data_IF_012779538119
#
_entry.id   IF_012779538119
#
_cell.length_a   1.000
_cell.length_b   1.000
_cell.length_c   1.000
_cell.angle_alpha   90.00
_cell.angle_beta   90.00
_cell.angle_gamma   90.00
#
_symmetry.space_group_name_H-M   'P 1'
#
loop_
_entity.id
_entity.type
_entity.pdbx_description
1 polymer ?
#
# COMPACT_ATOMS: atom_id res chain seq x y z
N UNK A 1 1.54 -10.85 -8.57
CA UNK A 1 1.27 -11.03 -7.63
C UNK A 1 -0.01 -10.85 -7.29
N UNK A 2 -0.20 -11.91 -5.91
CA UNK A 2 -1.34 -11.91 -5.06
C UNK A 2 -1.05 -12.27 -3.52
N UNK A 3 -2.12 -11.80 -2.85
CA UNK A 3 -2.07 -11.61 -1.43
C UNK A 3 -2.93 -13.14 -1.28
N UNK A 4 -2.57 -14.22 -0.54
CA UNK A 4 -3.89 -14.87 0.41
C UNK A 4 -3.82 -14.86 1.90
N UNK A 5 -5.23 -15.12 2.25
CA UNK A 5 -4.98 -14.97 3.72
C UNK A 5 -5.04 -16.16 4.34
N UNK A 6 -4.39 -16.29 5.11
CA UNK A 6 -3.82 -17.69 6.65
C UNK A 6 -4.68 -17.52 7.50
N UNK A 7 -5.57 -18.10 8.09
CA UNK A 7 -5.72 -18.00 9.26
C UNK A 7 -4.90 -18.20 10.61
N UNK A 8 -4.71 -17.53 11.07
CA UNK A 8 -4.19 -17.85 12.27
C UNK A 8 -4.13 -19.01 13.62
N UNK A 9 -3.73 -19.40 14.38
CA UNK A 9 -3.65 -19.98 15.25
C UNK A 9 -4.22 -19.19 16.71
N UNK A 10 -5.34 -18.68 16.99
CA UNK A 10 -5.91 -17.46 17.33
C UNK A 10 -7.27 -17.57 17.41
N UNK A 11 -7.89 -17.28 18.60
CA UNK A 11 -9.37 -17.23 19.24
C UNK A 11 -9.81 -15.50 18.88
N UNK A 12 -10.36 -15.66 17.81
CA UNK A 12 -10.62 -14.01 17.35
C UNK A 12 -11.95 -13.34 18.72
N UNK A 13 -12.20 -13.82 19.90
CA UNK A 13 -12.75 -13.34 21.24
C UNK A 13 -11.81 -13.40 22.22
N UNK A 14 -10.54 -13.71 21.91
CA UNK A 14 -9.43 -13.96 23.09
C UNK A 14 -8.13 -12.62 22.44
N UNK A 15 -8.43 -11.31 22.72
CA UNK A 15 -7.45 -10.23 22.59
C UNK A 15 -7.91 -9.09 23.25
N UNK A 16 -6.27 -8.58 23.20
CA UNK A 16 -6.23 -7.25 23.79
C UNK A 16 -6.03 -5.91 23.02
N UNK A 17 -6.59 -4.87 23.41
CA UNK A 17 -7.23 -3.78 22.61
C UNK A 17 -5.85 -2.73 23.24
N UNK A 18 -5.20 -2.14 21.82
CA UNK A 18 -4.23 -1.17 22.35
C UNK A 18 -4.03 -0.29 21.39
N UNK A 19 -3.66 0.93 21.76
CA UNK A 19 -3.27 1.77 20.75
C UNK A 19 -2.54 2.21 20.02
N UNK A 20 -2.90 2.28 18.29
CA UNK A 20 -1.28 2.23 17.85
C UNK A 20 -1.59 2.85 16.58
N UNK A 21 -0.23 3.70 16.84
CA UNK A 21 -0.18 4.22 15.15
C UNK A 21 -0.38 4.14 14.05
N UNK A 22 -1.37 4.44 13.48
CA UNK A 22 -1.56 4.12 11.90
C UNK A 22 -0.45 4.69 10.81
N UNK A 23 0.65 3.48 10.60
CA UNK A 23 2.03 3.96 10.14
C UNK A 23 1.83 4.79 9.24
N UNK A 24 2.73 5.16 8.82
CA UNK A 24 3.00 6.50 7.71
C UNK A 24 3.05 5.97 6.43
N UNK A 25 2.62 6.49 5.42
CA UNK A 25 2.15 6.14 4.07
C UNK A 25 3.39 6.36 3.54
N UNK A 26 4.18 5.67 3.08
CA UNK A 26 5.50 5.36 2.68
C UNK A 26 5.27 6.69 1.48
N UNK A 27 4.05 6.64 0.42
CA UNK A 27 4.11 6.98 -0.29
C UNK A 27 3.85 8.55 0.08
N UNK A 28 3.18 8.74 0.79
CA UNK A 28 2.57 10.04 1.70
C UNK A 28 3.96 10.92 2.20
N UNK A 29 5.03 10.45 2.50
CA UNK A 29 6.14 11.20 2.98
C UNK A 29 6.86 11.49 1.52
N UNK A 30 6.62 10.78 0.09
CA UNK A 30 7.57 11.48 -0.72
C UNK A 30 6.29 12.22 -1.49
N UNK A 31 5.16 12.07 -1.45
CA UNK A 31 4.46 13.21 -1.76
C UNK A 31 4.62 14.43 -1.09
N UNK A 32 4.86 14.28 0.02
CA UNK A 32 4.88 15.80 0.83
C UNK A 32 6.41 16.50 0.61
N UNK A 33 6.96 15.74 -0.12
CA UNK A 33 8.82 15.78 -0.15
C UNK A 33 8.47 16.34 -2.18
N UNK A 34 7.67 16.01 -2.90
CA UNK A 34 7.96 16.45 -4.15
C UNK A 34 6.77 17.62 -4.17
N UNK A 35 5.93 17.81 -3.24
CA UNK A 35 5.19 19.06 -3.51
C UNK A 35 6.18 20.32 -2.63
N UNK A 36 7.04 19.90 -1.59
CA UNK A 36 8.08 20.84 -0.92
C UNK A 36 8.89 21.24 -2.08
N UNK A 37 9.25 20.22 -2.77
CA UNK A 37 10.17 20.91 -4.19
C UNK A 37 9.60 21.65 -5.16
N UNK A 38 8.47 21.28 -5.33
CA UNK A 38 7.29 22.47 -6.01
C UNK A 38 7.18 23.55 -5.75
N UNK A 39 7.06 23.87 -4.43
CA UNK A 39 6.75 25.07 -3.69
C UNK A 39 7.98 26.05 -3.01
N UNK A 40 9.11 24.98 -3.37
CA UNK A 40 10.53 25.71 -3.95
C UNK A 40 11.03 26.23 -4.82
N UNK A 41 11.02 25.43 -5.62
CA UNK A 41 10.72 26.06 -7.02
C UNK A 41 9.87 27.23 -7.11
N UNK A 42 8.73 27.63 -6.65
CA UNK A 42 8.08 28.56 -6.95
C UNK A 42 8.30 29.91 -6.29
N UNK A 43 9.32 29.51 -5.23
CA UNK A 43 9.27 30.66 -3.92
C UNK A 43 8.58 30.25 -2.59
N UNK A 44 7.88 29.90 -2.84
CA UNK A 44 6.87 29.39 -1.48
C UNK A 44 7.57 28.88 -0.22
N UNK A 45 7.47 28.97 0.87
CA UNK A 45 8.22 28.39 1.90
C UNK A 45 7.29 26.79 1.53
N UNK A 46 8.57 25.69 2.23
CA UNK A 46 8.14 24.64 2.20
C UNK A 46 7.15 24.51 3.77
N UNK A 47 6.18 23.66 3.33
CA UNK A 47 5.32 23.57 4.96
C UNK A 47 5.63 21.77 5.43
N UNK A 48 5.42 21.91 7.05
CA UNK A 48 5.84 20.72 7.80
C UNK A 48 4.93 20.06 7.53
N UNK A 49 5.14 18.61 7.91
CA UNK A 49 4.37 17.36 7.87
C UNK A 49 2.86 17.91 8.62
N UNK A 50 2.08 17.81 7.89
CA UNK A 50 0.53 18.34 8.05
C UNK A 50 0.03 16.78 8.67
N UNK A 51 0.53 15.99 8.44
CA UNK A 51 -0.26 14.46 9.05
C UNK A 51 -0.19 14.42 11.04
N UNK A 52 -0.59 14.32 11.58
CA UNK A 52 -1.29 13.74 12.99
C UNK A 52 -1.37 12.46 12.73
N UNK A 53 -0.16 12.00 12.43
CA UNK A 53 -0.19 10.61 13.29
C UNK A 53 -1.50 9.95 13.93
N UNK A 54 -2.67 9.36 13.11
CA UNK A 54 -3.77 9.07 14.05
C UNK A 54 -3.45 7.79 14.23
N UNK A 55 -3.89 7.51 15.73
CA UNK A 55 -3.90 6.63 16.94
C UNK A 55 -5.30 6.30 16.26
N UNK A 56 -5.22 4.78 16.25
CA UNK A 56 -6.74 3.76 15.95
C UNK A 56 -6.37 2.91 16.75
N UNK A 57 -7.58 2.10 17.64
CA UNK A 57 -7.78 0.84 18.49
C UNK A 57 -7.45 -0.14 17.38
N UNK A 58 -6.33 -0.93 17.63
CA UNK A 58 -6.12 -2.15 17.49
C UNK A 58 -6.53 -3.57 18.34
N UNK A 59 -7.01 -4.85 17.72
CA UNK A 59 -7.12 -5.93 18.99
C UNK A 59 -5.72 -6.84 18.33
N UNK A 60 -4.81 -6.89 19.14
CA UNK A 60 -3.67 -8.12 18.86
C UNK A 60 -4.31 -9.24 19.94
N UNK A 61 -4.31 -10.68 19.54
CA UNK A 61 -4.35 -11.59 20.11
C UNK A 61 -3.21 -12.03 21.32
N UNK A 62 -3.49 -12.60 22.27
CA UNK A 62 -2.87 -12.85 23.07
C UNK A 62 -1.61 -14.14 22.81
N UNK A 63 -2.53 -15.17 22.03
CA UNK A 63 -1.88 -16.27 21.51
C UNK A 63 -0.80 -15.70 20.26
N UNK A 64 -1.22 -15.24 19.39
CA UNK A 64 -0.31 -14.85 18.08
C UNK A 64 -0.38 -13.10 18.25
N UNK A 65 0.52 -12.06 18.52
CA UNK A 65 0.44 -11.13 18.67
C UNK A 65 0.58 -10.59 17.39
N UNK A 66 1.62 -11.33 16.40
CA UNK A 66 2.13 -10.97 14.94
C UNK A 66 0.82 -10.73 14.27
N UNK A 67 -0.09 -11.66 14.68
CA UNK A 67 -1.28 -11.96 13.88
C UNK A 67 -2.28 -10.50 13.42
N UNK A 68 -2.73 -10.20 12.37
CA UNK A 68 -3.67 -9.12 12.19
C UNK A 68 -5.28 -9.55 12.64
N UNK A 69 -5.76 -8.44 12.91
CA UNK A 69 -7.17 -8.31 12.82
C UNK A 69 -8.00 -8.71 11.86
N UNK A 70 -8.29 -9.82 10.82
CA UNK A 70 -8.65 -9.54 9.65
C UNK A 70 -10.21 -9.66 9.92
N UNK A 71 -11.09 -8.91 8.80
CA UNK A 71 -12.64 -8.53 9.10
C UNK A 71 -12.91 -8.91 7.62
N UNK A 72 -13.36 -10.27 7.12
CA UNK A 72 -13.78 -10.19 5.79
C UNK A 72 -15.08 -9.55 5.45
N UNK A 73 -16.05 -9.99 6.53
CA UNK A 73 -17.51 -9.53 6.46
C UNK A 73 -17.88 -9.16 7.51
N UNK A 74 -18.98 -8.68 8.16
CA UNK A 74 -19.68 -8.39 9.39
C UNK A 74 -19.98 -9.82 10.48
N UNK A 75 -19.58 -10.60 9.96
CA UNK A 75 -20.31 -12.30 10.36
C UNK A 75 -18.69 -12.67 10.32
N UNK A 76 -17.65 -12.58 9.39
CA UNK A 76 -16.89 -13.38 9.23
C UNK A 76 -15.20 -12.52 9.81
N UNK A 77 -15.23 -12.70 11.20
CA UNK A 77 -13.71 -11.89 11.36
C UNK A 77 -12.89 -13.19 12.12
N UNK A 78 -11.61 -12.72 12.10
CA UNK A 78 -10.82 -13.77 12.27
C UNK A 78 -9.06 -13.12 12.09
N UNK A 79 -8.08 -13.80 13.34
CA UNK A 79 -7.13 -13.21 13.43
C UNK A 79 -6.30 -13.72 11.90
N UNK A 80 -5.78 -13.71 11.21
CA UNK A 80 -5.13 -13.69 10.04
C UNK A 80 -3.21 -13.29 9.64
N UNK A 81 -2.95 -13.81 8.82
CA UNK A 81 -1.65 -13.20 7.50
C UNK A 81 -2.03 -12.76 6.51
N UNK A 82 -1.42 -12.33 5.96
CA UNK A 82 -1.18 -11.83 4.75
C UNK A 82 -0.47 -12.74 3.93
N UNK A 83 -0.25 -13.55 3.34
CA UNK A 83 0.69 -14.49 2.55
C UNK A 83 0.85 -13.40 0.83
N UNK A 84 1.66 -12.46 0.70
CA UNK A 84 1.76 -11.71 -0.63
C UNK A 84 2.25 -12.94 -1.50
N UNK A 85 2.21 -13.61 -2.61
CA UNK A 85 2.95 -14.00 -3.49
C UNK A 85 3.30 -13.50 -4.64
N UNK A 86 4.45 -13.66 -5.73
CA UNK A 86 5.55 -13.41 -6.56
C UNK A 86 5.57 -14.70 -7.01
N UNK A 87 4.93 -14.81 -7.88
CA UNK A 87 5.49 -15.67 -9.30
C UNK A 87 5.87 -15.52 -10.53
N UNK A 88 6.57 -16.40 -11.21
CA UNK A 88 6.78 -16.10 -12.64
C UNK A 88 5.88 -16.61 -13.75
N UNK A 89 6.00 -16.77 -14.81
CA UNK A 89 4.91 -16.72 -16.20
C UNK A 89 4.98 -18.51 -16.04
N UNK A 90 5.95 -19.00 -15.55
CA UNK A 90 5.80 -20.53 -15.70
C UNK A 90 4.97 -20.93 -14.53
N UNK A 91 5.08 -19.62 -13.56
CA UNK A 91 3.85 -20.91 -12.02
C UNK A 91 5.29 -20.94 -11.12
N UNK A 92 6.15 -20.73 -11.73
CA UNK A 92 7.60 -20.65 -10.01
C UNK A 92 7.31 -19.56 -8.99
N UNK A 93 7.41 -20.16 -7.84
CA UNK A 93 7.41 -19.08 -6.70
C UNK A 93 8.24 -18.32 -7.04
N UNK A 94 8.52 -17.07 -6.85
CA UNK A 94 9.90 -16.08 -6.89
C UNK A 94 10.41 -16.14 -5.65
N UNK A 95 8.95 -15.20 -4.36
CA UNK A 95 9.29 -15.00 -3.18
C UNK A 95 7.72 -14.69 -2.97
N UNK A 96 7.94 -14.71 -1.26
CA UNK A 96 6.65 -14.85 -0.26
C UNK A 96 7.23 -13.76 0.35
N UNK A 97 6.05 -12.49 0.95
CA UNK A 97 5.92 -11.73 1.70
C UNK A 97 5.12 -12.43 2.91
N UNK A 98 5.46 -12.08 4.14
CA UNK A 98 3.92 -12.81 5.13
C UNK A 98 3.82 -10.91 5.72
N UNK A 99 2.37 -11.14 5.96
CA UNK A 99 2.30 -9.76 6.92
C UNK A 99 0.98 -9.77 7.18
N UNK A 100 0.49 -9.07 8.60
CA UNK A 100 -0.31 -9.34 9.65
C UNK A 100 -1.37 -9.34 8.82
N UNK A 101 -2.71 -9.63 8.67
CA UNK A 101 -3.85 -9.82 7.98
C UNK A 101 -4.70 -8.40 7.92
N UNK A 102 -3.78 -8.05 8.79
CA UNK A 102 -4.98 -6.40 9.10
C UNK A 102 -4.12 -5.23 7.98
N UNK A 103 -3.53 -5.19 7.53
CA UNK A 103 -2.49 -4.81 6.34
C UNK A 103 -2.72 -5.10 5.27
N UNK A 104 -3.07 -3.60 4.42
CA UNK A 104 -3.31 -3.43 3.46
C UNK A 104 -2.39 -3.79 2.17
N UNK A 105 -3.11 -4.67 1.35
CA UNK A 105 -1.81 -5.60 0.08
C UNK A 105 -1.50 -4.17 -0.58
N UNK A 106 -2.09 -3.28 -0.72
CA UNK A 106 -1.33 -2.27 -2.00
C UNK A 106 -0.36 -1.57 -1.53
N UNK A 107 0.00 -1.78 -0.28
CA UNK A 107 1.49 -1.55 0.48
C UNK A 107 2.40 -2.27 -0.24
N UNK A 108 2.25 -3.43 0.18
CA UNK A 108 3.78 -4.97 -0.20
C UNK A 108 3.58 -4.83 -1.79
N UNK A 109 3.28 -3.95 -2.47
CA UNK A 109 3.86 -3.95 -3.94
C UNK A 109 5.89 -3.46 -4.25
N UNK A 110 5.84 -2.53 -3.74
CA UNK A 110 6.86 -1.80 -3.51
C UNK A 110 8.23 -2.74 -2.86
N UNK A 111 7.80 -3.13 -1.39
CA UNK A 111 8.51 -4.18 -1.23
C UNK A 111 9.03 -5.16 -1.72
N UNK A 112 7.93 -6.27 -2.33
CA UNK A 112 8.24 -7.72 -3.00
C UNK A 112 8.51 -7.37 -4.57
N UNK A 113 8.27 -6.18 -5.36
CA UNK A 113 9.07 -5.89 -6.67
C UNK A 113 10.88 -5.59 -5.81
N UNK A 114 11.15 -4.94 -5.20
CA UNK A 114 12.61 -4.24 -4.69
C UNK A 114 13.21 -6.05 -4.42
N UNK A 115 12.31 -6.71 -3.75
CA UNK A 115 13.19 -7.99 -2.87
C UNK A 115 13.27 -8.80 -4.53
N UNK A 116 12.40 -9.05 -5.44
CA UNK A 116 12.84 -9.65 -6.70
C UNK A 116 13.67 -8.90 -7.40
N UNK A 117 13.43 -8.01 -7.47
CA UNK A 117 14.51 -6.77 -8.58
C UNK A 117 14.24 -7.47 -10.19
N UNK A 118 12.59 -7.19 -10.10
CA UNK A 118 11.86 -8.21 -11.59
C UNK A 118 12.51 -6.61 -12.98
N UNK A 119 12.70 -7.30 -13.78
CA UNK A 119 12.98 -6.18 -15.05
C UNK A 119 11.53 -6.38 -15.78
N UNK A 120 10.73 -6.62 -15.69
CA UNK A 120 9.41 -7.02 -16.57
C UNK A 120 8.27 -6.39 -16.34
N UNK A 121 7.51 -6.92 -17.16
CA UNK A 121 5.76 -6.43 -16.75
C UNK A 121 5.36 -6.83 -15.61
N UNK A 122 4.93 -6.38 -14.28
CA UNK A 122 4.24 -6.60 -13.43
C UNK A 122 2.94 -6.87 -13.26
N UNK A 123 2.49 -8.19 -12.91
CA UNK A 123 1.00 -8.50 -13.12
C UNK A 123 0.23 -8.40 -11.49
N UNK A 124 -0.31 -8.02 -11.44
CA UNK A 124 -0.68 -8.01 -10.03
C UNK A 124 -2.45 -7.94 -9.34
N UNK A 125 -3.23 -8.31 -9.14
CA UNK A 125 -4.61 -8.57 -8.69
C UNK A 125 -4.99 -6.94 -8.38
N UNK A 126 -6.14 -6.55 -8.21
CA UNK A 126 -6.87 -5.13 -8.35
C UNK A 126 -6.55 -4.73 -6.77
N UNK A 127 -6.36 -5.64 -5.77
CA UNK A 127 -5.99 -5.02 -4.47
C UNK A 127 -4.52 -3.96 -4.37
N UNK A 128 -3.42 -4.40 -5.56
CA UNK A 128 -2.39 -3.57 -5.70
C UNK A 128 -2.71 -2.53 -6.92
N UNK A 129 -4.04 -2.08 -7.26
CA UNK A 129 -4.33 -0.98 -8.19
C UNK A 129 -4.52 0.39 -7.22
N UNK A 130 -3.71 0.81 -7.12
CA UNK A 130 -3.82 2.24 -6.68
C UNK A 130 -2.76 3.05 -7.50
N UNK A 131 -3.13 4.28 -7.33
CA UNK A 131 -2.55 5.42 -8.55
C UNK A 131 -0.39 5.78 -8.03
N UNK A 132 -0.31 5.29 -6.74
CA UNK A 132 0.92 5.03 -6.05
C UNK A 132 1.51 4.42 -6.65
N UNK A 133 0.68 2.77 -6.71
CA UNK A 133 2.10 1.59 -7.04
C UNK A 133 1.96 1.45 -8.97
N UNK A 134 0.77 2.05 -9.82
CA UNK A 134 0.96 2.18 -11.03
C UNK A 134 2.28 3.28 -11.66
N UNK A 135 2.67 4.60 -10.79
CA UNK A 135 2.98 5.58 -10.83
C UNK A 135 4.64 5.14 -10.59
N UNK A 136 4.83 4.00 -9.43
CA UNK A 136 5.84 3.72 -9.02
C UNK A 136 7.03 2.32 -10.24
N UNK A 137 5.90 1.62 -10.89
CA UNK A 137 5.84 0.80 -11.68
C UNK A 137 6.88 1.37 -13.42
N UNK A 138 5.55 2.26 -13.47
CA UNK A 138 5.83 3.28 -14.54
C UNK A 138 7.40 3.81 -14.49
N UNK A 139 7.48 4.70 -13.35
CA UNK A 139 9.00 4.84 -13.24
C UNK A 139 9.97 4.20 -13.58
N UNK A 140 9.63 3.07 -13.11
CA UNK A 140 11.11 1.84 -13.02
C UNK A 140 11.03 1.00 -14.62
N UNK A 141 10.06 1.67 -15.94
CA UNK A 141 9.96 0.89 -17.08
C UNK A 141 9.40 -0.19 -16.97
N UNK A 142 8.66 -0.88 -15.44
CA UNK A 142 8.07 -1.94 -15.13
C UNK A 142 6.31 -1.49 -16.31
N UNK A 143 6.34 -2.59 -16.72
CA UNK A 143 4.51 -2.25 -17.23
C UNK A 143 3.61 -2.95 -16.24
N UNK A 144 2.73 -2.23 -15.78
CA UNK A 144 1.48 -2.73 -14.67
C UNK A 144 0.38 -3.64 -15.63
N UNK A 145 0.31 -4.70 -15.52
CA UNK A 145 -0.99 -5.44 -15.76
C UNK A 145 -2.21 -5.82 -14.61
N UNK A 146 -2.93 -4.67 -14.86
CA UNK A 146 -3.95 -4.57 -13.58
C UNK A 146 -4.79 -4.46 -14.15
N UNK A 147 -5.95 -5.40 -13.17
CA UNK A 147 -7.49 -6.23 -13.90
C UNK A 147 -8.41 -4.65 -14.04
N UNK A 148 -9.21 -4.96 -14.71
CA UNK A 148 -10.88 -3.93 -14.57
C UNK A 148 -10.07 -2.61 -15.50
N UNK A 149 -9.10 -2.22 -16.09
CA UNK A 149 -8.40 -1.17 -16.92
C UNK A 149 -7.16 -1.22 -17.77
N UNK A 150 -7.57 -0.53 -18.81
CA UNK A 150 -6.48 -0.37 -19.74
C UNK A 150 -5.36 -0.02 -19.09
N UNK A 151 -4.32 -0.13 -20.51
CA UNK A 151 -2.79 0.70 -20.03
C UNK A 151 -2.67 2.14 -19.76
N UNK A 152 -3.58 2.66 -21.06
CA UNK A 152 -3.89 4.62 -20.96
C UNK A 152 -4.62 4.93 -20.28
N UNK A 153 -5.62 4.35 -19.42
CA UNK A 153 -5.87 4.53 -18.34
C UNK A 153 -5.06 4.67 -16.61
N UNK A 154 -4.49 3.45 -16.85
CA UNK A 154 -3.38 3.31 -15.68
C UNK A 154 -2.58 4.81 -15.80
N UNK A 155 -1.83 5.10 -16.90
CA UNK A 155 -1.47 6.11 -17.23
C UNK A 155 -2.10 7.48 -16.74
N UNK A 156 -3.14 7.63 -17.15
CA UNK A 156 -4.23 8.69 -16.53
C UNK A 156 -4.27 9.00 -14.95
N UNK A 157 -4.16 7.72 -14.41
CA UNK A 157 -4.34 7.41 -13.02
C UNK A 157 -3.36 7.46 -12.67
N UNK A 158 -1.94 7.27 -13.01
CA UNK A 158 -0.68 7.43 -12.26
C UNK A 158 -0.49 8.92 -12.71
N UNK A 159 -1.08 10.04 -13.47
CA UNK A 159 -0.56 11.18 -14.12
C UNK A 159 -1.84 12.36 -13.48
N UNK A 160 -3.01 11.80 -13.46
CA UNK A 160 -4.12 12.65 -12.34
C UNK A 160 -3.60 12.63 -11.21
N UNK A 161 -3.18 11.58 -10.31
CA UNK A 161 -2.46 11.81 -9.26
C UNK A 161 -1.93 13.35 -8.62
N UNK A 162 -0.66 12.75 -10.05
CA UNK A 162 0.44 13.99 -9.59
C UNK A 162 -0.46 15.79 -9.80
N UNK A 163 -0.88 15.66 -11.25
CA UNK A 163 -2.00 17.31 -11.22
C UNK A 163 -2.78 17.43 -10.18
N UNK A 164 -3.47 16.62 -9.62
CA UNK A 164 -4.37 16.80 -8.23
C UNK A 164 -3.65 17.06 -7.14
N UNK A 165 -2.54 16.33 -7.04
CA UNK A 165 -1.06 16.61 -5.73
C UNK A 165 -0.75 18.46 -6.07
N UNK A 166 -0.33 18.66 -7.50
CA UNK A 166 0.06 20.38 -7.44
C UNK A 166 -1.32 21.10 -7.22
N UNK A 167 -2.29 20.47 -7.60
CA UNK A 167 -3.78 21.55 -7.41
C UNK A 167 -3.71 21.61 -5.92
N UNK A 168 -3.45 20.74 -5.42
CA UNK A 168 -3.44 21.04 -3.52
C UNK A 168 -2.11 21.70 -3.35
N UNK A 169 -1.73 22.08 -3.82
CA UNK A 169 -0.37 22.94 -3.66
C UNK A 169 -0.96 24.13 -3.88
N UNK A 170 -1.50 24.16 -5.05
CA UNK A 170 -2.58 25.54 -5.30
C UNK A 170 -3.58 25.72 -4.58
N UNK A 171 -4.21 24.95 -3.69
CA UNK A 171 -5.71 25.68 -3.24
C UNK A 171 -5.49 25.72 -1.95
N UNK A 172 -4.36 24.87 -1.03
CA UNK A 172 -4.04 24.95 0.67
C UNK A 172 -4.08 26.04 0.91
N UNK A 173 -3.17 27.41 -0.07
CA UNK A 173 -3.09 28.51 0.44
C UNK A 173 -3.77 29.50 -0.18
N UNK A 174 -5.10 29.61 -0.30
CA UNK A 174 -5.44 30.83 0.03
C UNK A 174 -6.37 31.12 1.45
#
# INVERSE_FOLDING_TARGET
MDSTHIKANANKRIFTRDMAHKGAILYQKQLEEEINEARIAEGKRPFGSIIRQEVVERKFSIADPESGYYVKTEREKQFAYSAHTVGDENGFVLDVMITPGNLHDSRMLVPQIERVKSRYGVAANAAYKTPWNVKYLIERKLRPILPYISFAQLLEMAIKNMYLNLLFVKVVHY
#
